data_IF_979876455563
#
_entry.id   IF_979876455563
#
_cell.length_a   1.000
_cell.length_b   1.000
_cell.length_c   1.000
_cell.angle_alpha   90.00
_cell.angle_beta   90.00
_cell.angle_gamma   90.00
#
_symmetry.space_group_name_H-M   'P 1'
#
loop_
_entity.id
_entity.type
_entity.pdbx_description
1 polymer ?
#
# COMPACT_ATOMS: atom_id res chain seq x y z
N UNK A 1 1.68 24.36 -19.47
CA UNK A 1 2.86 23.97 -20.11
C UNK A 1 3.63 24.31 -18.67
N UNK A 2 4.33 25.28 -18.35
CA UNK A 2 5.39 25.58 -17.15
C UNK A 2 4.41 24.89 -15.94
N UNK A 3 3.19 24.97 -15.68
CA UNK A 3 2.82 23.95 -14.41
C UNK A 3 2.45 23.01 -14.33
N UNK A 4 2.68 22.11 -15.45
CA UNK A 4 2.90 20.32 -15.73
C UNK A 4 4.38 20.13 -15.73
N UNK A 5 5.46 20.87 -15.85
CA UNK A 5 6.92 20.69 -15.87
C UNK A 5 7.25 20.96 -14.43
N UNK A 6 6.75 22.00 -13.66
CA UNK A 6 6.85 22.27 -12.39
C UNK A 6 6.28 20.75 -11.49
N UNK A 7 5.46 20.72 -12.05
CA UNK A 7 4.73 19.57 -11.04
C UNK A 7 5.49 17.97 -11.15
N UNK A 8 5.70 18.17 -12.51
CA UNK A 8 6.46 16.32 -12.63
C UNK A 8 8.03 16.80 -11.78
N UNK A 9 8.86 17.84 -12.22
CA UNK A 9 10.01 17.75 -11.48
C UNK A 9 10.02 17.75 -9.92
N UNK A 10 8.95 18.47 -9.28
CA UNK A 10 8.72 18.84 -8.02
C UNK A 10 8.10 16.55 -7.62
N UNK A 11 7.58 16.32 -8.40
CA UNK A 11 7.13 14.77 -8.23
C UNK A 11 8.34 13.88 -7.57
N UNK A 12 9.21 14.17 -8.98
CA UNK A 12 10.47 13.09 -9.47
C UNK A 12 11.75 13.56 -8.43
N UNK A 13 11.91 14.55 -7.74
CA UNK A 13 12.84 15.47 -6.77
C UNK A 13 12.27 14.53 -5.29
N UNK A 14 11.05 14.73 -4.78
CA UNK A 14 10.11 14.07 -3.59
C UNK A 14 10.90 12.48 -3.61
N UNK A 15 10.52 11.94 -4.49
CA UNK A 15 10.40 10.47 -4.90
C UNK A 15 12.27 9.99 -4.73
N UNK A 16 13.21 11.04 -5.42
CA UNK A 16 14.36 10.48 -5.08
C UNK A 16 14.71 10.56 -3.69
N UNK A 17 13.91 12.04 -2.92
CA UNK A 17 14.69 12.41 -1.74
C UNK A 17 13.85 11.07 -0.37
N UNK A 18 12.63 10.69 -0.64
CA UNK A 18 12.19 9.74 -0.02
C UNK A 18 13.03 8.25 -0.11
N UNK A 19 13.58 7.85 -1.38
CA UNK A 19 14.43 6.88 -1.78
C UNK A 19 15.13 6.92 -1.02
N UNK A 20 16.75 8.13 -0.78
CA UNK A 20 17.50 8.58 -0.22
C UNK A 20 17.57 8.43 1.10
N UNK A 21 16.53 9.18 1.93
CA UNK A 21 16.07 9.37 3.09
C UNK A 21 15.98 7.94 3.41
N UNK A 22 15.18 6.92 2.83
CA UNK A 22 14.73 5.96 3.52
C UNK A 22 16.32 4.85 3.45
N UNK A 23 17.17 4.84 2.52
CA UNK A 23 18.44 4.28 1.81
C UNK A 23 19.25 4.63 3.31
N UNK A 24 19.62 5.85 4.03
CA UNK A 24 19.99 6.35 5.12
C UNK A 24 19.73 5.60 6.14
N UNK A 25 18.41 4.96 5.75
CA UNK A 25 17.72 4.43 7.41
C UNK A 25 16.86 5.78 8.20
N UNK A 26 16.57 7.08 7.52
CA UNK A 26 16.28 7.73 8.00
C UNK A 26 14.61 7.69 8.28
N UNK A 27 13.93 6.50 9.55
CA UNK A 27 12.77 6.27 9.91
C UNK A 27 11.96 7.32 9.80
N UNK A 28 12.38 8.30 11.01
CA UNK A 28 11.73 9.39 11.64
C UNK A 28 11.59 10.57 10.37
N UNK A 29 12.21 10.87 9.42
CA UNK A 29 12.63 12.05 8.48
C UNK A 29 11.20 11.44 7.05
N UNK A 30 11.76 10.46 6.96
CA UNK A 30 10.46 9.89 6.08
C UNK A 30 8.75 9.65 6.60
N UNK A 31 9.03 9.65 8.07
CA UNK A 31 7.64 9.68 8.28
C UNK A 31 7.27 10.93 8.13
N UNK A 32 7.94 12.08 8.77
CA UNK A 32 7.53 13.40 8.65
C UNK A 32 7.15 13.50 7.30
N UNK A 33 7.93 13.22 6.09
CA UNK A 33 7.64 13.65 4.91
C UNK A 33 6.38 12.81 4.23
N UNK A 34 6.53 11.46 4.74
CA UNK A 34 5.09 10.68 3.99
C UNK A 34 3.73 11.57 4.79
N UNK A 35 3.73 12.05 5.92
CA UNK A 35 2.63 12.67 6.24
C UNK A 35 2.43 13.90 6.01
N UNK A 36 3.63 14.54 5.43
CA UNK A 36 3.05 15.90 4.74
C UNK A 36 2.74 15.56 3.33
N UNK A 37 2.88 14.37 2.43
CA UNK A 37 1.87 13.88 1.38
C UNK A 37 1.26 13.31 1.64
N UNK A 38 0.48 13.19 2.47
CA UNK A 38 -0.98 12.26 2.77
C UNK A 38 -1.70 13.31 3.17
N UNK A 39 -2.52 13.66 1.44
CA UNK A 39 -4.14 13.97 1.34
C UNK A 39 -4.85 13.63 2.43
N UNK A 40 -6.22 14.10 2.46
CA UNK A 40 -7.52 14.32 3.05
C UNK A 40 -7.97 13.96 1.31
N UNK A 41 -8.80 12.42 1.28
CA UNK A 41 -10.27 12.82 0.48
C UNK A 41 -11.36 13.25 0.96
N UNK A 42 -11.60 14.29 -0.32
CA UNK A 42 -13.11 14.63 -0.04
C UNK A 42 -13.97 14.09 -0.10
N UNK A 43 -15.17 14.11 0.87
CA UNK A 43 -16.57 13.06 0.82
C UNK A 43 -17.81 14.08 1.17
N UNK A 44 -18.98 13.22 1.13
CA UNK A 44 -19.94 14.20 1.09
C UNK A 44 -20.10 14.35 2.82
N UNK A 45 -19.75 13.92 3.68
CA UNK A 45 -19.94 14.04 4.58
C UNK A 45 -18.00 14.32 5.53
N UNK A 46 -17.49 15.06 4.89
CA UNK A 46 -16.41 15.59 5.25
C UNK A 46 -15.84 17.35 5.68
N UNK A 47 -17.22 17.54 6.40
CA UNK A 47 -17.45 18.40 6.87
C UNK A 47 -16.63 19.45 7.87
N UNK A 48 -15.54 18.61 8.29
CA UNK A 48 -14.48 19.03 9.20
C UNK A 48 -14.95 17.97 10.34
N UNK A 49 -14.36 17.81 11.82
CA UNK A 49 -14.45 17.55 13.04
C UNK A 49 -13.74 16.54 13.05
N UNK A 50 -13.86 16.04 14.64
CA UNK A 50 -12.88 14.45 14.47
C UNK A 50 -14.30 13.75 13.75
N UNK A 51 -13.55 12.44 13.28
CA UNK A 51 -13.88 10.90 12.89
C UNK A 51 -13.94 9.94 13.77
N UNK A 52 -14.93 8.67 13.53
CA UNK A 52 -14.59 7.63 14.86
C UNK A 52 -13.12 6.93 14.20
N UNK A 53 -13.03 6.65 13.06
CA UNK A 53 -12.01 6.25 12.27
C UNK A 53 -11.52 6.92 11.31
N UNK A 54 -10.03 6.45 11.45
CA UNK A 54 -9.19 7.21 9.97
C UNK A 54 -8.43 5.71 9.41
N UNK A 55 -8.59 6.43 7.88
CA UNK A 55 -7.74 4.91 6.91
C UNK A 55 -7.29 5.65 6.50
N UNK A 56 -6.14 5.28 6.04
CA UNK A 56 -5.05 5.31 4.94
C UNK A 56 -5.48 4.81 3.66
N UNK A 57 -5.56 5.07 2.33
CA UNK A 57 -5.30 4.48 1.43
C UNK A 57 -4.11 4.93 0.55
N UNK A 58 -3.71 3.53 -0.57
CA UNK A 58 -2.75 4.05 -1.00
C UNK A 58 -3.56 4.34 -2.81
N UNK A 59 -3.09 5.41 -3.37
CA UNK A 59 -3.89 5.70 -4.78
C UNK A 59 -3.76 5.36 -5.48
N UNK A 60 -4.91 4.38 -6.31
CA UNK A 60 -4.67 3.98 -7.57
C UNK A 60 -5.95 4.83 -8.89
N UNK A 61 -5.97 4.90 -9.64
CA UNK A 61 -6.91 5.78 -10.48
C UNK A 61 -8.43 5.32 -10.41
N UNK A 62 -8.50 3.91 -10.65
CA UNK A 62 -9.57 3.11 -10.78
C UNK A 62 -10.31 2.58 -8.91
N UNK A 63 -9.08 2.99 -8.09
CA UNK A 63 -9.27 2.21 -6.74
C UNK A 63 -9.69 3.34 -6.11
N UNK A 64 -9.51 4.45 -6.36
CA UNK A 64 -9.81 5.84 -5.64
C UNK A 64 -11.26 6.08 -5.72
N UNK A 65 -12.22 5.80 -6.84
CA UNK A 65 -13.62 5.91 -7.01
C UNK A 65 -14.04 5.10 -5.75
N UNK A 66 -14.09 3.43 -5.78
CA UNK A 66 -14.74 2.40 -4.66
C UNK A 66 -14.52 3.11 -3.21
N UNK A 67 -12.82 3.74 -2.87
CA UNK A 67 -12.90 3.83 -1.66
C UNK A 67 -13.49 4.80 -1.28
N UNK A 68 -13.98 6.07 -1.99
CA UNK A 68 -14.66 7.17 -2.38
C UNK A 68 -15.95 6.67 -2.02
N UNK A 69 -16.61 5.39 -2.91
CA UNK A 69 -17.94 5.42 -2.89
C UNK A 69 -18.32 4.56 -1.73
N UNK A 70 -17.43 3.75 -0.81
CA UNK A 70 -17.72 2.95 -0.07
C UNK A 70 -17.27 4.08 1.74
N UNK A 71 -15.41 3.73 1.86
CA UNK A 71 -15.11 4.73 2.76
C UNK A 71 -15.21 5.93 2.89
N UNK A 72 -15.47 6.38 1.92
CA UNK A 72 -15.53 7.98 1.91
C UNK A 72 -17.02 8.87 2.15
N UNK A 73 -17.89 8.09 1.58
CA UNK A 73 -19.60 8.07 1.57
C UNK A 73 -19.98 7.63 3.15
N UNK A 74 -19.18 7.03 4.25
CA UNK A 74 -19.56 6.87 5.64
C UNK A 74 -19.31 8.52 6.89
N UNK A 75 -20.25 8.16 7.52
CA UNK A 75 -20.38 9.51 8.51
C UNK A 75 -19.06 9.09 9.62
N UNK A 76 -18.64 7.97 9.85
CA UNK A 76 -17.80 7.75 10.76
C UNK A 76 -16.28 7.15 10.85
N UNK A 77 -15.85 7.63 9.28
CA UNK A 77 -15.00 7.30 8.29
C UNK A 77 -14.03 8.57 7.92
N UNK A 78 -12.27 8.92 8.29
CA UNK A 78 -12.21 9.59 7.48
C UNK A 78 -11.43 9.02 6.81
N UNK A 79 -10.94 9.45 5.64
CA UNK A 79 -9.80 8.40 4.38
C UNK A 79 -9.04 9.64 4.15
N UNK A 80 -7.69 9.21 4.50
CA UNK A 80 -6.18 9.49 3.84
C UNK A 80 -5.62 9.15 2.59
N UNK A 81 -5.19 9.56 1.92
CA UNK A 81 -4.39 9.24 0.87
C UNK A 81 -3.36 9.40 0.47
N UNK A 82 -2.32 8.53 0.46
CA UNK A 82 -1.06 8.84 0.09
C UNK A 82 -0.83 8.37 -1.60
N UNK A 83 -0.01 9.04 -1.84
CA UNK A 83 0.33 8.66 -3.51
C UNK A 83 1.27 7.27 -3.09
N UNK A 84 1.09 6.38 -4.76
CA UNK A 84 1.25 4.85 -4.24
C UNK A 84 2.84 4.78 -4.55
N UNK A 85 3.13 6.31 -5.16
CA UNK A 85 5.01 6.20 -5.87
C UNK A 85 5.74 6.22 -4.14
N UNK A 86 4.99 7.17 -3.50
CA UNK A 86 5.58 7.38 -2.15
C UNK A 86 6.03 6.06 -1.62
N UNK A 87 5.10 5.00 -1.36
CA UNK A 87 5.46 3.32 -0.97
C UNK A 87 6.52 2.83 -1.71
N UNK A 88 6.02 3.30 -3.52
CA UNK A 88 7.66 2.31 -4.13
C UNK A 88 8.67 3.35 -3.75
N UNK A 89 8.61 4.26 -4.12
CA UNK A 89 10.27 5.03 -3.44
C UNK A 89 10.59 4.85 -2.73
N UNK A 90 9.73 4.09 -1.47
CA UNK A 90 10.86 3.80 0.17
C UNK A 90 10.78 2.53 -0.58
N UNK A 91 10.47 1.30 -1.13
CA UNK A 91 10.55 0.12 -1.37
C UNK A 91 11.62 -0.30 -2.16
N UNK A 92 11.74 0.92 -3.68
CA UNK A 92 12.93 0.66 -3.96
C UNK A 92 14.31 1.21 -3.28
N UNK A 93 14.55 1.62 -2.26
CA UNK A 93 15.39 1.68 -1.67
C UNK A 93 16.02 0.55 -0.94
N UNK A 94 15.44 -0.98 -0.81
CA UNK A 94 15.45 -1.69 -0.40
C UNK A 94 15.22 -2.87 -0.83
N UNK A 95 14.41 -3.09 -1.94
CA UNK A 95 13.72 -4.23 -2.51
C UNK A 95 14.73 -4.00 -3.74
N UNK A 96 15.26 -5.57 -4.13
CA UNK A 96 16.09 -5.16 -5.49
C UNK A 96 15.02 -5.11 -6.64
N UNK A 97 15.99 -4.80 -7.80
CA UNK A 97 14.76 -3.90 -8.80
C UNK A 97 13.64 -5.32 -9.98
N UNK A 98 14.93 -6.46 -9.60
CA UNK A 98 13.92 -7.78 -10.20
C UNK A 98 12.69 -7.87 -9.61
N UNK A 99 11.88 -7.61 -8.37
CA UNK A 99 10.58 -7.71 -7.70
C UNK A 99 9.83 -7.28 -8.36
N UNK A 100 8.84 -7.51 -8.52
CA UNK A 100 7.73 -7.08 -9.31
C UNK A 100 6.18 -7.66 -8.66
N UNK A 101 4.86 -6.88 -8.94
CA UNK A 101 3.41 -7.20 -8.79
C UNK A 101 3.74 -8.72 -8.72
N UNK A 102 4.13 -9.53 -10.19
CA UNK A 102 3.95 -10.63 -10.46
C UNK A 102 5.09 -11.62 -9.55
N UNK A 103 6.32 -11.43 -9.91
CA UNK A 103 7.43 -12.06 -9.39
C UNK A 103 7.85 -11.13 -8.11
N UNK A 104 7.43 -12.07 -7.07
CA UNK A 104 7.80 -11.71 -5.53
C UNK A 104 8.59 -12.50 -4.55
N UNK A 105 7.77 -14.03 -4.72
CA UNK A 105 8.63 -15.08 -4.07
C UNK A 105 10.48 -15.00 -4.72
N UNK A 106 10.84 -15.50 -3.54
CA UNK A 106 12.48 -15.60 -4.29
C UNK A 106 13.14 -16.01 -2.73
N UNK A 107 13.66 -17.08 -3.06
CA UNK A 107 14.78 -17.97 -2.21
C UNK A 107 16.16 -17.66 -2.10
N UNK A 108 16.62 -16.72 -2.86
CA UNK A 108 17.50 -15.93 -2.93
C UNK A 108 18.34 -14.83 -1.53
N UNK A 109 18.94 -15.52 -0.92
CA UNK A 109 19.26 -15.12 0.74
C UNK A 109 19.32 -13.31 0.75
N UNK A 110 19.74 -13.04 -0.22
CA UNK A 110 19.70 -11.54 -0.36
C UNK A 110 18.33 -10.57 -0.26
N UNK A 111 18.18 -11.41 -1.08
CA UNK A 111 16.29 -10.71 -1.41
C UNK A 111 15.46 -11.20 -0.31
N UNK A 112 15.67 -12.04 0.60
CA UNK A 112 15.18 -12.57 1.99
C UNK A 112 15.34 -11.30 2.61
N UNK A 113 16.81 -10.97 2.96
CA UNK A 113 17.47 -9.93 4.02
C UNK A 113 16.70 -8.71 3.48
N UNK A 114 16.99 -8.44 2.43
CA UNK A 114 16.04 -6.91 1.98
C UNK A 114 14.80 -6.70 1.92
N UNK A 115 14.26 -7.88 2.31
CA UNK A 115 12.71 -7.76 2.74
C UNK A 115 12.45 -7.76 3.81
N UNK A 116 13.09 -8.68 4.61
CA UNK A 116 13.08 -8.46 6.26
C UNK A 116 13.59 -6.79 6.60
N UNK A 117 14.73 -6.23 6.27
CA UNK A 117 15.24 -4.95 6.29
C UNK A 117 13.84 -3.94 6.14
N UNK A 118 13.57 -4.09 4.86
CA UNK A 118 12.26 -3.17 4.14
C UNK A 118 11.58 -3.33 5.40
N UNK A 119 10.55 -4.49 5.60
CA UNK A 119 9.46 -4.67 7.06
C UNK A 119 10.09 -3.76 8.18
N UNK A 120 11.28 -4.29 8.63
CA UNK A 120 11.74 -3.77 10.00
C UNK A 120 11.85 -2.06 10.05
N UNK A 121 12.28 -1.46 8.34
CA UNK A 121 12.19 0.10 8.17
C UNK A 121 10.56 0.38 8.52
N UNK A 122 9.71 -0.16 7.86
CA UNK A 122 8.42 0.37 7.53
C UNK A 122 7.65 0.30 9.65
N UNK A 123 8.31 -0.60 10.11
CA UNK A 123 7.82 -0.94 11.57
C UNK A 123 8.22 0.30 12.39
N UNK A 124 9.43 0.68 12.26
CA UNK A 124 10.02 1.95 13.18
C UNK A 124 9.67 3.19 11.85
N UNK A 125 9.69 3.36 11.18
CA UNK A 125 8.72 4.83 10.82
C UNK A 125 7.27 4.46 10.91
N UNK A 126 6.50 3.29 10.64
CA UNK A 126 5.01 3.65 11.28
C UNK A 126 5.31 3.64 12.79
N UNK A 127 6.03 3.48 13.61
CA UNK A 127 5.82 3.62 14.88
C UNK A 127 6.04 5.06 15.07
N UNK A 128 6.53 5.95 14.05
CA UNK A 128 6.66 7.79 14.00
C UNK A 128 5.39 7.94 13.19
N UNK A 129 4.76 7.92 12.02
CA UNK A 129 3.71 8.37 11.60
C UNK A 129 2.54 8.16 13.04
N UNK A 130 2.13 7.07 13.27
CA UNK A 130 0.94 6.64 14.11
C UNK A 130 1.17 7.92 15.21
N UNK A 131 2.28 8.43 15.83
CA UNK A 131 1.79 9.56 16.28
C UNK A 131 2.03 11.19 16.10
N UNK A 132 2.10 11.27 14.61
CA UNK A 132 1.87 11.93 13.72
C UNK A 132 0.88 12.35 13.00
N UNK A 133 -0.26 11.14 13.24
CA UNK A 133 -1.59 11.08 12.74
C UNK A 133 -2.13 9.66 13.23
N UNK A 134 -3.00 9.60 14.03
CA UNK A 134 -4.09 8.17 14.30
C UNK A 134 -4.29 7.25 12.75
N UNK A 135 -4.27 6.81 12.12
CA UNK A 135 -4.15 5.73 11.43
C UNK A 135 -5.18 4.28 11.82
N UNK A 136 -6.38 3.98 11.58
CA UNK A 136 -6.53 2.39 12.53
C UNK A 136 -6.72 1.61 11.57
N UNK A 137 -6.73 1.86 10.28
CA UNK A 137 -6.13 0.52 9.32
C UNK A 137 -6.15 1.31 8.15
N UNK A 138 -5.34 0.20 7.17
CA UNK A 138 -4.47 0.59 6.07
C UNK A 138 -5.53 -0.25 4.91
N UNK A 139 -6.15 0.56 3.82
CA UNK A 139 -6.66 -0.09 2.62
C UNK A 139 -5.73 -0.25 1.18
N UNK A 140 -5.61 -0.63 0.48
CA UNK A 140 -5.02 -1.37 -0.95
C UNK A 140 -5.87 -2.10 -2.00
N UNK A 141 -5.87 -1.36 -2.87
CA UNK A 141 -6.68 -2.25 -4.36
C UNK A 141 -5.74 -3.18 -4.57
N UNK A 142 -5.06 -3.99 -3.88
CA UNK A 142 -4.36 -5.65 -4.58
C UNK A 142 -3.44 -5.88 -3.13
N UNK A 143 -3.88 -7.01 -3.19
CA UNK A 143 -2.72 -7.66 -2.11
C UNK A 143 -1.14 -8.17 -2.79
N UNK A 144 -1.02 -7.96 -4.33
CA UNK A 144 0.05 -8.67 -5.21
C UNK A 144 1.18 -7.12 -5.24
N UNK A 145 0.68 -5.84 -4.87
CA UNK A 145 1.60 -5.22 -5.05
C UNK A 145 2.98 -5.06 -4.48
N UNK A 146 4.00 -5.31 -4.97
CA UNK A 146 5.03 -5.71 -4.68
C UNK A 146 5.59 -4.62 -3.42
N UNK A 147 5.38 -3.85 -3.80
CA UNK A 147 6.09 -2.59 -2.50
C UNK A 147 5.25 -2.64 -0.99
N UNK A 148 3.93 -3.25 -1.09
CA UNK A 148 2.90 -3.05 -0.42
C UNK A 148 3.21 -4.14 0.58
N UNK A 149 3.97 -5.34 0.47
CA UNK A 149 3.77 -6.39 1.23
C UNK A 149 4.32 -6.75 2.20
N UNK A 150 6.01 -6.28 2.43
CA UNK A 150 6.32 -5.72 3.62
C UNK A 150 5.79 -4.88 4.79
N UNK A 151 5.23 -4.10 3.78
CA UNK A 151 4.18 -2.68 4.26
C UNK A 151 3.04 -3.45 5.41
N UNK A 152 2.37 -4.29 4.67
CA UNK A 152 1.43 -5.12 5.11
C UNK A 152 1.73 -5.81 6.53
N UNK A 153 2.77 -6.63 6.47
CA UNK A 153 3.24 -7.26 7.14
C UNK A 153 3.82 -6.58 8.61
N UNK A 154 4.78 -5.55 8.21
CA UNK A 154 4.85 -4.51 9.48
C UNK A 154 3.76 -4.08 9.93
N UNK A 155 2.79 -3.87 9.35
CA UNK A 155 1.69 -3.32 10.41
C UNK A 155 0.67 -4.32 11.09
N UNK A 156 0.16 -5.46 9.87
CA UNK A 156 0.04 -6.62 11.38
C UNK A 156 0.76 -6.90 12.39
N UNK A 157 2.07 -6.64 12.08
CA UNK A 157 2.66 -7.01 13.40
C UNK A 157 2.72 -5.82 14.63
N UNK A 158 1.96 -4.52 14.31
CA UNK A 158 1.76 -3.49 14.89
C UNK A 158 0.13 -3.12 15.40
N UNK A 159 -0.54 -3.95 15.04
CA UNK A 159 -2.13 -4.39 15.41
C UNK A 159 -3.09 -3.52 14.18
N UNK A 160 -2.23 -2.96 13.44
CA UNK A 160 -3.14 -1.78 12.50
C UNK A 160 -3.42 -3.00 11.39
N UNK A 161 -5.07 -2.88 11.26
CA UNK A 161 -5.35 -3.77 9.65
C UNK A 161 -4.69 -3.39 8.79
N UNK A 162 -4.22 -3.90 7.90
CA UNK A 162 -4.38 -3.99 6.09
C UNK A 162 -5.39 -4.77 5.52
N UNK A 163 -5.82 -4.06 4.45
CA UNK A 163 -6.95 -4.35 4.19
C UNK A 163 -6.82 -4.73 2.58
N UNK A 164 -6.91 -5.56 1.77
CA UNK A 164 -6.81 -5.25 0.32
C UNK A 164 -8.84 -5.42 -0.12
N UNK A 165 -8.63 -4.45 -0.88
CA UNK A 165 -10.02 -4.35 -1.46
C UNK A 165 -9.61 -4.69 -3.16
N UNK A 166 -10.51 -5.85 -3.26
CA UNK A 166 -9.66 -6.40 -4.51
C UNK A 166 -10.42 -6.81 -5.61
N UNK A 167 -10.96 -5.48 -6.12
CA UNK A 167 -11.87 -5.36 -7.37
C UNK A 167 -11.47 -5.29 -8.74
N UNK A 168 -10.07 -4.86 -9.23
CA UNK A 168 -9.24 -4.93 -10.55
C UNK A 168 -9.16 -6.21 -10.72
N UNK A 169 -9.03 -7.83 -9.92
CA UNK A 169 -8.76 -8.97 -11.09
C UNK A 169 -9.53 -9.70 -11.55
N UNK A 170 -11.05 -9.47 -11.56
CA UNK A 170 -11.78 -10.49 -11.94
C UNK A 170 -11.57 -10.65 -13.47
N UNK A 171 -11.21 -12.34 -12.90
CA UNK A 171 -10.59 -13.33 -13.99
C UNK A 171 -11.47 -13.78 -14.46
N UNK A 172 -11.24 -14.14 -15.96
CA UNK A 172 -12.23 -15.08 -16.90
C UNK A 172 -12.37 -17.03 -16.34
N UNK A 173 -13.27 -17.55 -16.10
CA UNK A 173 -13.00 -18.86 -15.94
C UNK A 173 -11.64 -19.58 -16.95
N UNK A 174 -11.44 -19.75 -17.93
CA UNK A 174 -9.98 -20.30 -18.72
C UNK A 174 -9.14 -19.57 -17.83
N UNK A 175 -8.59 -18.96 -17.17
CA UNK A 175 -7.65 -18.61 -16.85
C UNK A 175 -7.59 -18.73 -15.09
N UNK A 176 -8.15 -19.78 -14.22
CA UNK A 176 -8.07 -19.75 -13.45
C UNK A 176 -7.03 -20.29 -13.00
N UNK A 177 -6.19 -21.42 -13.82
CA UNK A 177 -5.34 -22.63 -13.34
C UNK A 177 -3.83 -21.45 -13.33
N UNK A 178 -4.10 -20.70 -14.24
CA UNK A 178 -3.13 -19.47 -14.34
C UNK A 178 -2.91 -18.64 -12.97
N UNK A 179 -3.71 -18.15 -12.73
CA UNK A 179 -3.77 -17.37 -11.60
C UNK A 179 -3.40 -18.23 -10.43
N UNK A 180 -4.17 -19.15 -10.17
CA UNK A 180 -4.06 -20.26 -8.91
C UNK A 180 -2.52 -20.26 -8.86
N UNK A 181 -1.51 -20.91 -9.91
CA UNK A 181 0.01 -21.00 -9.76
C UNK A 181 0.71 -19.62 -9.65
N UNK A 182 -0.01 -18.72 -10.46
CA UNK A 182 0.80 -17.03 -10.23
C UNK A 182 0.50 -16.79 -8.61
N UNK A 183 -0.55 -16.87 -8.35
CA UNK A 183 -0.86 -16.72 -6.77
C UNK A 183 -0.09 -17.42 -5.92
N UNK A 184 -0.07 -19.03 -6.15
CA UNK A 184 0.80 -19.73 -5.06
C UNK A 184 2.59 -19.50 -5.21
N UNK A 185 2.79 -19.19 -6.35
CA UNK A 185 4.22 -19.75 -6.70
C UNK A 185 5.10 -18.82 -7.19
N UNK A 186 4.45 -17.28 -7.53
CA UNK A 186 4.91 -16.10 -7.64
C UNK A 186 4.69 -15.31 -6.85
N UNK A 187 3.52 -14.95 -6.42
CA UNK A 187 3.13 -14.26 -5.72
C UNK A 187 3.03 -14.42 -4.27
N UNK A 188 3.01 -15.32 -3.87
CA UNK A 188 3.05 -15.89 -2.49
C UNK A 188 1.50 -15.52 -1.80
N UNK A 189 1.87 -15.54 -0.67
CA UNK A 189 0.79 -15.40 0.59
C UNK A 189 0.70 -13.87 1.19
N UNK A 190 -0.75 -13.57 0.92
CA UNK A 190 -0.70 -11.90 1.35
C UNK A 190 -0.78 -11.74 3.09
N UNK A 191 -0.21 -10.94 3.43
CA UNK A 191 0.10 -10.83 4.79
C UNK A 191 -0.37 -9.49 5.72
N UNK A 192 -1.20 -9.35 4.68
CA UNK A 192 -2.24 -8.56 5.68
C UNK A 192 -3.32 -9.43 6.27
N UNK A 193 -4.46 -8.30 6.84
CA UNK A 193 -5.38 -9.20 7.45
C UNK A 193 -6.41 -9.49 6.63
N UNK A 194 -7.30 -9.34 5.70
CA UNK A 194 -8.16 -9.47 4.86
C UNK A 194 -7.75 -8.81 3.37
N UNK A 195 -8.68 -9.67 2.63
CA UNK A 195 -8.86 -9.89 1.30
C UNK A 195 -10.51 -9.61 1.24
N UNK A 196 -10.71 -8.41 0.49
CA UNK A 196 -12.54 -8.32 0.46
C UNK A 196 -12.46 -8.61 -1.14
N UNK A 197 -13.47 -9.27 -1.74
CA UNK A 197 -13.41 -9.54 -2.94
C UNK A 197 -14.81 -9.59 -3.61
N UNK A 198 -14.83 -9.10 -4.73
CA UNK A 198 -16.33 -8.93 -5.39
C UNK A 198 -17.56 -9.91 -5.38
N UNK A 199 -16.47 -11.41 -5.53
CA UNK A 199 -17.39 -12.19 -6.48
C UNK A 199 -16.81 -13.48 -5.60
N UNK A 200 -17.94 -14.22 -5.68
CA UNK A 200 -17.28 -15.77 -5.19
C UNK A 200 -16.11 -16.48 -5.91
N UNK A 201 -16.10 -16.22 -7.29
CA UNK A 201 -14.28 -16.54 -8.29
C UNK A 201 -13.35 -16.15 -7.41
N UNK A 202 -12.95 -14.97 -7.27
CA UNK A 202 -12.14 -14.48 -7.12
C UNK A 202 -11.45 -15.10 -5.82
N UNK A 203 -12.58 -15.25 -5.00
CA UNK A 203 -12.61 -16.20 -3.49
C UNK A 203 -11.78 -17.12 -3.43
N UNK A 204 -12.42 -18.03 -4.47
CA UNK A 204 -11.53 -19.67 -4.60
C UNK A 204 -10.19 -19.41 -5.10
N UNK A 205 -10.04 -18.72 -6.04
CA UNK A 205 -8.90 -18.22 -6.65
C UNK A 205 -7.78 -17.87 -5.36
N UNK A 206 -8.11 -16.77 -4.75
CA UNK A 206 -7.40 -16.79 -4.03
C UNK A 206 -7.08 -17.27 -2.55
N UNK A 207 -8.27 -17.64 -2.29
CA UNK A 207 -7.75 -19.05 -1.16
C UNK A 207 -7.10 -20.25 -1.47
N UNK A 208 -7.26 -20.54 -2.62
CA UNK A 208 -6.75 -22.05 -3.38
C UNK A 208 -5.74 -21.79 -3.01
N UNK A 209 -5.08 -20.49 -3.37
CA UNK A 209 -3.29 -20.45 -3.63
C UNK A 209 -2.74 -20.58 -2.66
#
# INVERSE_FOLDING_TARGET
MKNFLVHVVARSAVERLLRLLAGYRQATLVAILFRVLIRRMPGPHDHGGKKRYHVLMFDKNTFYEDVLASLGASQDVRVHVANRVVVKSIAAAFLPPELDDNYYVSDEPATIRSKQEYGAFITRMWAVLSRLMPIDAVVSGNFGYYAEREFAGALESLGVPFLALHKENLKSPGRMDFFTDLYRNRRGPFTGRRILVYNEFERVVQTAA
#
